data_IF_867584559271
#
_entry.id   IF_867584559271
#
_cell.length_a   1.000
_cell.length_b   1.000
_cell.length_c   1.000
_cell.angle_alpha   90.00
_cell.angle_beta   90.00
_cell.angle_gamma   90.00
#
_symmetry.space_group_name_H-M   'P 1'
#
loop_
_entity.id
_entity.type
_entity.pdbx_description
1 polymer ?
#
# COMPACT_ATOMS: atom_id res chain seq x y z
N UNK A 1 -66.82 -15.79 -39.43
CA UNK A 1 -66.91 -15.76 -37.54
C UNK A 1 -66.95 -16.76 -37.07
N UNK A 2 -65.78 -17.60 -36.87
CA UNK A 2 -65.74 -18.89 -36.45
C UNK A 2 -64.23 -19.67 -35.92
N UNK A 3 -63.79 -18.81 -35.14
CA UNK A 3 -62.19 -20.37 -34.88
C UNK A 3 -62.24 -19.59 -33.23
N UNK A 4 -63.19 -20.38 -32.32
CA UNK A 4 -63.02 -20.07 -31.12
C UNK A 4 -63.16 -21.35 -30.80
N UNK A 5 -62.64 -22.63 -31.60
CA UNK A 5 -63.14 -24.29 -30.89
C UNK A 5 -61.74 -24.74 -30.93
N UNK A 6 -60.54 -24.43 -30.89
CA UNK A 6 -59.63 -25.35 -30.75
C UNK A 6 -58.39 -25.13 -29.88
N UNK A 7 -59.42 -24.82 -28.52
CA UNK A 7 -58.57 -24.61 -27.01
C UNK A 7 -59.75 -25.82 -26.20
N UNK A 8 -60.02 -27.02 -27.31
CA UNK A 8 -60.12 -28.04 -26.45
C UNK A 8 -59.22 -29.22 -25.94
N UNK A 9 -58.86 -29.04 -24.56
CA UNK A 9 -58.22 -30.39 -23.91
C UNK A 9 -56.96 -30.96 -24.46
N UNK A 10 -55.96 -30.55 -24.02
CA UNK A 10 -54.82 -31.94 -24.04
C UNK A 10 -53.62 -31.14 -22.36
N UNK A 11 -54.19 -30.63 -21.56
CA UNK A 11 -53.23 -30.59 -20.76
C UNK A 11 -53.76 -31.96 -19.80
N UNK A 12 -53.35 -33.06 -20.55
CA UNK A 12 -53.39 -34.30 -19.48
C UNK A 12 -51.85 -35.04 -19.27
N UNK A 13 -51.50 -35.29 -18.59
CA UNK A 13 -49.95 -35.85 -18.24
C UNK A 13 -48.94 -35.66 -19.37
N UNK A 14 -47.94 -34.91 -18.61
CA UNK A 14 -46.16 -35.31 -18.67
C UNK A 14 -45.43 -34.51 -17.99
N UNK A 15 -44.78 -35.35 -17.15
CA UNK A 15 -43.69 -34.33 -16.04
C UNK A 15 -42.45 -33.53 -16.93
N UNK A 16 -42.71 -32.58 -17.42
CA UNK A 16 -41.64 -31.96 -18.62
C UNK A 16 -42.07 -30.55 -18.61
N UNK A 17 -40.87 -29.58 -18.38
CA UNK A 17 -40.71 -28.72 -18.75
C UNK A 17 -41.58 -27.97 -20.12
N UNK A 18 -42.40 -27.00 -20.19
CA UNK A 18 -42.65 -26.33 -21.61
C UNK A 18 -41.29 -25.64 -22.56
N UNK A 19 -41.32 -25.82 -23.74
CA UNK A 19 -40.71 -25.16 -24.19
C UNK A 19 -40.31 -23.89 -24.31
N UNK A 20 -40.93 -23.52 -24.10
CA UNK A 20 -41.47 -21.95 -23.60
C UNK A 20 -40.98 -21.16 -22.01
N UNK A 21 -41.05 -22.34 -21.27
CA UNK A 21 -40.78 -22.37 -19.76
C UNK A 21 -39.10 -22.50 -19.59
N UNK A 22 -38.61 -23.90 -21.09
CA UNK A 22 -37.11 -23.78 -21.02
C UNK A 22 -36.44 -22.39 -21.66
N UNK A 23 -36.91 -21.89 -22.38
CA UNK A 23 -36.41 -20.67 -23.33
C UNK A 23 -36.28 -19.76 -22.15
N UNK A 24 -37.63 -19.40 -21.46
CA UNK A 24 -37.35 -18.05 -20.49
C UNK A 24 -36.46 -18.11 -19.18
N UNK A 25 -36.04 -19.31 -18.75
CA UNK A 25 -34.75 -20.26 -18.14
C UNK A 25 -33.57 -19.45 -17.91
N UNK A 26 -33.74 -20.42 -19.11
CA UNK A 26 -31.90 -20.11 -19.90
C UNK A 26 -31.67 -18.37 -20.45
N UNK A 27 -32.80 -17.98 -20.99
CA UNK A 27 -33.14 -16.22 -20.81
C UNK A 27 -32.52 -15.28 -19.68
N UNK A 28 -33.03 -15.67 -18.64
CA UNK A 28 -32.80 -15.15 -17.58
C UNK A 28 -31.60 -15.89 -16.81
N UNK A 29 -31.11 -16.92 -16.82
CA UNK A 29 -29.97 -17.65 -16.21
C UNK A 29 -28.35 -17.10 -17.41
N UNK A 30 -28.52 -16.52 -18.55
CA UNK A 30 -27.70 -16.02 -19.32
C UNK A 30 -27.93 -14.53 -18.80
N UNK A 31 -28.98 -13.95 -19.11
CA UNK A 31 -28.38 -12.61 -18.15
C UNK A 31 -28.50 -12.27 -17.59
N UNK A 32 -28.37 -13.07 -16.47
CA UNK A 32 -27.51 -13.23 -14.64
C UNK A 32 -26.43 -13.50 -14.65
N UNK A 33 -25.81 -14.39 -15.72
CA UNK A 33 -24.51 -14.83 -15.89
C UNK A 33 -23.57 -13.77 -16.83
N UNK A 34 -24.21 -12.88 -17.45
CA UNK A 34 -23.65 -11.72 -17.92
C UNK A 34 -23.59 -10.73 -16.83
N UNK A 35 -24.60 -10.45 -16.89
CA UNK A 35 -24.18 -9.16 -14.98
C UNK A 35 -23.27 -9.49 -14.00
N UNK A 36 -23.51 -11.13 -13.83
CA UNK A 36 -22.39 -11.54 -12.71
C UNK A 36 -21.17 -11.39 -12.76
N UNK A 37 -20.65 -11.72 -14.27
CA UNK A 37 -19.49 -11.99 -14.48
C UNK A 37 -19.00 -10.22 -15.17
N UNK A 38 -20.22 -9.40 -15.63
CA UNK A 38 -19.22 -7.78 -15.30
C UNK A 38 -19.06 -6.88 -13.81
N UNK A 39 -20.17 -7.75 -12.83
CA UNK A 39 -19.85 -7.19 -11.99
C UNK A 39 -18.12 -8.03 -10.93
N UNK A 40 -17.97 -9.18 -11.27
CA UNK A 40 -16.86 -9.83 -11.27
C UNK A 40 -15.45 -8.98 -12.03
N UNK A 41 -15.51 -8.94 -13.39
CA UNK A 41 -14.63 -7.94 -13.78
C UNK A 41 -14.78 -6.69 -13.09
N UNK A 42 -15.72 -5.75 -12.77
CA UNK A 42 -15.61 -4.87 -11.98
C UNK A 42 -14.58 -4.90 -10.66
N UNK A 43 -14.61 -5.75 -10.15
CA UNK A 43 -14.41 -5.74 -9.20
C UNK A 43 -12.91 -6.25 -9.34
N UNK A 44 -12.27 -6.60 -9.92
CA UNK A 44 -11.08 -7.32 -10.53
C UNK A 44 -10.35 -5.80 -11.47
N UNK A 45 -10.71 -5.37 -11.95
CA UNK A 45 -10.25 -4.19 -12.56
C UNK A 45 -10.48 -3.27 -10.94
N UNK A 46 -10.76 -2.99 -10.23
CA UNK A 46 -10.60 -2.32 -8.94
C UNK A 46 -9.45 -2.80 -7.84
N UNK A 47 -9.24 -4.17 -8.50
CA UNK A 47 -8.15 -4.28 -7.24
C UNK A 47 -6.86 -4.19 -8.17
N UNK A 48 -6.81 -3.78 -9.01
CA UNK A 48 -5.86 -2.94 -9.62
C UNK A 48 -5.32 -1.62 -8.47
N UNK A 49 -6.25 -0.91 -8.33
CA UNK A 49 -6.23 0.64 -7.60
C UNK A 49 -5.75 0.06 -6.07
N UNK A 50 -6.51 -1.12 -5.56
CA UNK A 50 -6.08 -1.37 -4.11
C UNK A 50 -4.86 -1.84 -4.30
N UNK A 51 -3.94 -3.15 -5.16
CA UNK A 51 -2.95 -3.36 -5.37
C UNK A 51 -1.22 -1.98 -5.20
N UNK A 52 -1.55 -0.87 -5.87
CA UNK A 52 -0.23 -0.17 -6.29
C UNK A 52 -0.88 0.47 -5.01
N UNK A 53 -1.64 1.18 -4.33
CA UNK A 53 -1.75 2.20 -3.22
C UNK A 53 -1.52 0.95 -2.06
N UNK A 54 -2.09 -0.16 -1.80
CA UNK A 54 -1.37 -1.27 -0.49
C UNK A 54 -0.26 -0.92 -0.41
N UNK A 55 0.23 -1.40 -1.85
CA UNK A 55 1.80 -1.73 -1.92
C UNK A 55 2.87 -0.39 -1.20
N UNK A 56 2.53 1.25 -1.52
CA UNK A 56 3.36 1.81 -1.07
C UNK A 56 3.20 2.56 0.32
N UNK A 57 2.21 1.66 0.72
CA UNK A 57 1.47 2.39 1.94
C UNK A 57 2.28 1.43 3.07
N UNK A 58 1.86 0.22 2.89
CA UNK A 58 3.05 -0.67 3.62
C UNK A 58 4.10 -0.46 3.58
N UNK A 59 4.95 -0.32 2.24
CA UNK A 59 6.43 -0.01 1.89
C UNK A 59 6.63 1.21 2.94
N UNK A 60 5.99 2.27 2.85
CA UNK A 60 5.79 3.21 4.38
C UNK A 60 6.32 3.20 5.27
N UNK A 61 4.99 1.75 5.80
CA UNK A 61 4.84 1.56 7.35
C UNK A 61 6.30 0.67 7.62
N UNK A 62 6.34 -0.14 6.58
CA UNK A 62 7.47 -1.23 7.13
C UNK A 62 8.51 -0.45 7.04
N UNK A 63 9.03 0.92 6.31
CA UNK A 63 9.94 1.60 6.26
C UNK A 63 10.33 2.42 7.54
N UNK A 64 8.93 3.09 8.18
CA UNK A 64 9.25 3.92 9.40
C UNK A 64 9.15 2.83 10.62
N UNK A 65 8.92 1.62 10.46
CA UNK A 65 9.19 0.71 11.85
C UNK A 65 10.50 0.42 11.86
N UNK A 66 11.61 -0.22 10.22
CA UNK A 66 12.79 -0.16 10.42
C UNK A 66 13.64 0.78 10.52
N UNK A 67 13.14 2.31 10.25
CA UNK A 67 13.88 3.24 11.08
C UNK A 67 13.80 3.29 12.60
N UNK A 68 13.25 3.24 12.74
CA UNK A 68 12.32 3.01 14.01
C UNK A 68 12.78 2.12 15.16
N UNK A 69 13.44 0.52 14.81
CA UNK A 69 13.99 -0.31 15.13
C UNK A 69 14.85 0.00 15.06
N UNK A 70 15.93 0.43 14.24
CA UNK A 70 17.58 0.92 13.97
C UNK A 70 17.82 1.47 14.95
N UNK A 71 17.19 2.72 15.39
CA UNK A 71 17.23 3.77 16.59
C UNK A 71 17.12 3.40 17.14
N UNK A 72 15.82 2.68 18.08
CA UNK A 72 16.01 1.99 19.28
C UNK A 72 17.13 1.22 19.85
N UNK A 73 17.71 0.84 18.62
CA UNK A 73 18.96 -0.05 19.11
C UNK A 73 20.45 0.32 18.79
N UNK A 74 20.20 1.51 18.29
CA UNK A 74 21.47 2.19 17.91
C UNK A 74 22.45 2.53 19.11
N UNK A 75 23.65 2.55 18.58
CA UNK A 75 24.22 2.87 20.18
C UNK A 75 25.06 4.79 19.77
N UNK A 76 24.74 4.96 18.65
CA UNK A 76 24.91 6.31 19.27
C UNK A 76 23.81 7.30 17.96
N UNK A 77 22.98 8.37 18.38
CA UNK A 77 22.45 8.95 17.13
C UNK A 77 22.48 10.49 17.34
N UNK A 78 22.59 10.99 16.32
CA UNK A 78 23.23 12.13 16.14
C UNK A 78 21.97 12.98 15.48
N UNK A 79 20.36 13.82 15.94
CA UNK A 79 19.82 14.78 14.87
C UNK A 79 20.89 15.89 14.44
N UNK A 80 20.75 15.74 13.02
CA UNK A 80 21.48 17.01 12.62
C UNK A 80 20.69 18.20 12.34
N UNK A 81 19.57 17.70 11.77
CA UNK A 81 18.29 18.71 11.32
C UNK A 81 16.87 17.47 12.18
N UNK A 82 15.97 18.65 12.14
CA UNK A 82 14.58 17.65 12.11
C UNK A 82 14.36 16.88 10.91
N UNK A 83 15.02 17.30 9.71
CA UNK A 83 14.77 16.17 8.22
C UNK A 83 15.51 15.62 8.13
N UNK A 84 16.57 15.01 8.84
CA UNK A 84 17.98 14.45 9.23
C UNK A 84 18.65 13.67 9.83
N UNK A 85 18.50 12.26 10.11
CA UNK A 85 18.98 12.11 11.35
C UNK A 85 20.44 10.77 11.11
N UNK A 86 21.52 10.88 11.89
CA UNK A 86 22.61 10.52 11.81
C UNK A 86 22.51 9.00 12.99
N UNK A 87 22.89 7.91 12.69
CA UNK A 87 22.72 6.79 14.02
C UNK A 87 23.56 5.95 13.61
N UNK A 88 24.49 5.02 14.06
CA UNK A 88 25.54 4.05 14.54
C UNK A 88 24.73 2.85 14.60
N UNK A 89 24.04 1.72 13.71
CA UNK A 89 23.38 0.67 13.97
C UNK A 89 23.93 -0.16 13.25
N UNK A 90 23.45 -1.44 13.42
CA UNK A 90 23.86 -3.25 12.96
C UNK A 90 22.80 -2.73 11.50
N UNK A 91 23.95 -3.14 10.85
CA UNK A 91 23.34 -2.86 9.25
C UNK A 91 24.18 -4.27 8.63
N UNK A 92 23.48 -5.04 7.90
CA UNK A 92 24.12 -5.83 6.78
C UNK A 92 25.10 -6.67 7.38
N UNK A 93 25.12 -7.42 8.30
CA UNK A 93 26.13 -8.18 9.18
C UNK A 93 26.89 -7.59 9.92
N UNK A 94 27.11 -6.02 10.01
CA UNK A 94 28.43 -5.67 10.72
C UNK A 94 27.62 -4.09 11.31
N UNK A 95 28.38 -3.22 12.16
CA UNK A 95 27.59 -2.16 12.64
C UNK A 95 28.20 -0.81 11.54
N UNK A 96 27.65 -0.08 11.22
CA UNK A 96 27.88 1.34 10.81
C UNK A 96 27.16 2.60 10.64
N UNK A 97 27.71 3.45 10.06
CA UNK A 97 26.95 4.84 10.50
C UNK A 97 25.70 4.42 9.52
N UNK A 98 24.41 5.32 9.84
CA UNK A 98 23.44 5.41 8.48
C UNK A 98 22.79 6.52 8.79
N UNK A 99 22.41 7.25 7.54
CA UNK A 99 21.82 8.45 7.90
C UNK A 99 20.36 8.87 6.38
N UNK A 100 19.32 8.62 7.29
CA UNK A 100 18.36 9.39 7.18
C UNK A 100 18.00 10.62 6.71
N UNK A 101 17.77 10.96 5.33
CA UNK A 101 17.54 12.22 4.90
C UNK A 101 16.39 12.19 3.65
N UNK A 102 15.59 14.05 4.01
CA UNK A 102 15.00 13.83 2.46
C UNK A 102 15.85 14.75 1.18
N UNK A 103 15.93 13.88 0.01
CA UNK A 103 16.45 14.40 -0.82
C UNK A 103 15.40 15.31 -2.28
N UNK A 104 15.79 16.11 -2.83
CA UNK A 104 14.90 16.65 -4.17
C UNK A 104 15.44 15.31 -5.05
N UNK A 105 14.61 14.79 -6.13
CA UNK A 105 15.04 14.29 -7.66
C UNK A 105 13.93 14.92 -8.36
N UNK A 106 14.23 15.89 -9.06
CA UNK A 106 13.34 16.33 -10.45
C UNK A 106 12.03 16.82 -9.79
N UNK A 107 11.13 15.71 -9.88
CA UNK A 107 9.68 16.71 -9.34
C UNK A 107 8.88 16.52 -7.93
N UNK A 108 9.58 15.31 -6.97
CA UNK A 108 9.44 14.88 -5.71
C UNK A 108 10.55 14.87 -5.05
N UNK A 109 9.90 14.55 -3.63
CA UNK A 109 11.02 14.53 -2.43
C UNK A 109 11.28 12.75 -2.44
N UNK A 110 12.59 12.36 -2.15
CA UNK A 110 12.83 11.23 -2.00
C UNK A 110 13.65 10.84 -0.51
N UNK A 111 12.65 9.97 0.05
CA UNK A 111 13.52 9.43 1.46
C UNK A 111 14.59 8.50 0.78
N UNK A 112 15.78 9.08 1.12
CA UNK A 112 17.14 8.36 0.87
C UNK A 112 17.83 8.21 2.10
N UNK A 113 18.51 6.86 2.30
CA UNK A 113 19.77 6.19 3.24
C UNK A 113 21.17 6.12 2.23
N UNK A 114 21.93 7.09 3.42
CA UNK A 114 23.21 7.01 3.07
C UNK A 114 23.67 5.97 4.07
N UNK A 115 24.96 4.96 3.58
CA UNK A 115 25.61 4.53 4.26
C UNK A 115 26.82 5.00 5.02
N UNK A 116 27.37 4.68 5.92
CA UNK A 116 28.69 5.54 6.09
C UNK A 116 29.35 4.08 6.65
N UNK A 117 30.57 5.05 6.70
CA UNK A 117 32.26 4.20 7.35
C UNK A 117 31.41 3.10 8.60
N UNK A 118 32.55 1.53 8.82
CA UNK A 118 31.56 0.54 10.12
C UNK A 118 32.95 1.23 10.84
N UNK A 119 32.87 2.33 11.32
CA UNK A 119 34.16 3.01 12.25
C UNK A 119 33.62 3.85 13.16
N UNK A 120 32.93 3.65 14.54
CA UNK A 120 32.24 4.22 15.15
C UNK A 120 32.89 6.21 15.16
N UNK A 121 34.10 5.99 15.23
CA UNK A 121 35.09 7.43 15.23
C UNK A 121 34.36 7.89 13.78
N UNK A 122 34.89 7.32 12.42
CA UNK A 122 34.36 8.33 11.26
C UNK A 122 33.23 7.72 10.34
N UNK A 123 32.67 8.95 10.74
CA UNK A 123 30.80 9.66 9.95
C UNK A 123 31.26 9.41 8.43
N UNK A 124 32.18 8.94 7.54
CA UNK A 124 31.98 9.11 6.15
C UNK A 124 31.29 8.47 5.52
N UNK A 125 30.06 9.53 4.95
CA UNK A 125 29.16 8.86 4.05
C UNK A 125 28.91 8.69 2.37
N UNK A 126 28.90 7.47 1.96
CA UNK A 126 28.73 7.30 0.66
C UNK A 126 27.60 8.26 0.44
N UNK A 127 27.34 7.63 -0.96
CA UNK A 127 25.90 7.78 -1.67
C UNK A 127 24.42 7.65 -1.60
N UNK A 128 23.47 8.66 -2.08
CA UNK A 128 22.14 8.29 -1.04
C UNK A 128 21.77 7.30 -2.24
N UNK A 129 20.55 6.51 -1.59
CA UNK A 129 20.37 5.31 -1.90
C UNK A 129 18.55 5.77 -1.87
N UNK A 130 17.98 6.01 -2.72
CA UNK A 130 16.92 6.13 -2.92
C UNK A 130 15.97 4.99 -2.08
N UNK A 131 15.41 5.48 -1.26
CA UNK A 131 14.35 3.73 -0.36
C UNK A 131 12.68 4.31 -0.46
N UNK A 132 12.42 5.35 -0.28
CA UNK A 132 11.19 5.77 -0.64
C UNK A 132 10.32 6.94 -1.99
N UNK A 133 9.90 6.91 -2.61
CA UNK A 133 9.57 8.32 -3.61
C UNK A 133 8.07 8.69 -2.90
N UNK A 134 7.72 9.84 -3.55
CA UNK A 134 6.60 11.02 -3.26
C UNK A 134 6.98 11.42 -1.47
N UNK A 135 7.29 11.33 -0.87
CA UNK A 135 7.71 11.50 0.02
C UNK A 135 7.26 13.14 0.27
N UNK A 136 6.87 13.91 1.23
CA UNK A 136 6.43 15.01 1.33
C UNK A 136 7.05 15.71 2.37
N UNK A 137 7.45 15.10 3.90
CA UNK A 137 7.87 15.66 4.32
C UNK A 137 8.29 14.07 5.76
N UNK A 138 9.27 14.42 6.19
CA UNK A 138 10.06 13.75 7.41
C UNK A 138 10.29 14.45 8.51
N UNK A 139 10.05 14.02 9.45
CA UNK A 139 10.95 15.10 11.07
C UNK A 139 11.05 13.91 12.16
N UNK A 140 11.87 14.44 12.24
CA UNK A 140 12.35 13.70 13.43
C UNK A 140 12.41 14.71 15.00
N UNK A 141 12.11 14.43 15.83
CA UNK A 141 11.78 15.28 16.83
C UNK A 141 11.93 14.48 18.23
N UNK A 142 13.10 15.48 19.34
CA UNK A 142 13.07 14.64 20.59
C UNK A 142 11.22 15.27 21.20
N UNK A 143 11.14 14.61 21.43
CA UNK A 143 10.07 15.17 22.84
C UNK A 143 10.35 15.29 24.40
N UNK A 144 11.44 14.12 24.48
CA UNK A 144 12.14 14.38 25.92
C UNK A 144 13.20 13.41 25.43
N UNK A 145 14.30 13.71 26.74
CA UNK A 145 15.65 13.09 26.65
C UNK A 145 16.06 11.82 26.18
N UNK A 146 14.73 10.89 25.87
CA UNK A 146 14.82 9.83 25.22
C UNK A 146 13.59 8.96 24.54
N UNK A 147 12.79 9.96 24.26
CA UNK A 147 11.49 9.92 23.03
C UNK A 147 12.10 10.73 22.41
N UNK A 148 11.69 10.13 20.90
CA UNK A 148 12.43 10.70 19.61
C UNK A 148 10.73 10.07 18.78
N UNK A 149 10.41 10.87 18.18
CA UNK A 149 8.85 11.33 17.31
C UNK A 149 9.73 11.49 15.71
N UNK A 150 9.40 9.95 15.27
CA UNK A 150 9.59 9.57 13.70
C UNK A 150 8.44 10.20 12.87
N UNK A 151 8.39 11.51 12.39
CA UNK A 151 6.62 11.51 11.05
C UNK A 151 7.18 11.37 9.91
N UNK A 152 6.55 10.98 9.01
CA UNK A 152 6.62 10.62 7.79
C UNK A 152 5.40 11.18 6.99
N UNK A 153 5.12 11.82 5.95
CA UNK A 153 4.08 12.36 5.29
C UNK A 153 4.31 11.93 3.87
N UNK A 154 3.73 11.35 3.13
CA UNK A 154 3.32 10.53 1.86
C UNK A 154 2.44 11.07 1.03
N UNK A 155 2.47 11.47 -0.06
CA UNK A 155 1.18 12.45 -1.27
C UNK A 155 1.35 11.29 -2.10
N UNK A 156 0.00 11.03 -2.15
CA UNK A 156 -0.37 9.88 -3.43
C UNK A 156 -1.76 10.38 -4.03
N UNK A 157 -1.66 10.90 -5.62
CA UNK A 157 -3.02 11.60 -5.90
C UNK A 157 -3.99 11.94 -5.33
N UNK A 158 -3.44 13.06 -4.59
CA UNK A 158 -4.52 13.88 -3.46
C UNK A 158 -4.93 13.57 -1.76
N UNK A 159 -4.83 12.36 -1.98
CA UNK A 159 -4.27 11.57 -0.79
C UNK A 159 -2.79 11.79 0.63
N UNK A 160 -2.94 12.19 1.39
CA UNK A 160 -2.11 12.44 2.36
C UNK A 160 -1.90 11.48 3.73
N UNK A 161 -1.03 10.45 3.35
CA UNK A 161 -0.45 9.44 4.30
C UNK A 161 0.24 10.28 5.28
N UNK A 162 -0.11 10.01 6.56
CA UNK A 162 0.91 10.00 7.72
C UNK A 162 0.71 9.02 8.49
N UNK A 163 2.02 8.64 8.87
CA UNK A 163 2.69 7.51 9.31
C UNK A 163 3.74 8.61 10.93
N UNK A 164 3.19 8.06 11.69
CA UNK A 164 4.11 8.63 13.25
C UNK A 164 4.63 7.54 13.93
N UNK A 165 5.48 7.49 14.49
CA UNK A 165 6.23 6.32 15.62
C UNK A 165 6.85 7.12 16.59
N UNK A 166 6.82 6.60 17.69
CA UNK A 166 7.37 6.98 19.00
C UNK A 166 8.41 5.89 19.08
N UNK A 167 9.97 6.67 19.16
CA UNK A 167 11.08 5.95 19.46
C UNK A 167 11.58 5.82 20.68
N UNK A 168 11.56 4.98 21.86
CA UNK A 168 12.15 5.42 23.31
C UNK A 168 13.77 4.88 22.66
N UNK A 169 14.75 6.11 22.86
CA UNK A 169 16.16 5.49 22.42
C UNK A 169 17.13 5.51 23.69
#
# INVERSE_FOLDING_TARGET
MNLLLCLKNRFKDNRGFTLLEVILVITISTVLAGLFLELLLGLYADQNYFTAYSNLYLDAYLLVDIIAEQLKYSQQIDLISQTEIHFFSYYNEGQQWLSYNLYQRENSQVLARRLGGEDYLNKDFGRNLSVLENVESLKFNYLEENLLELKLIIKDNNEELLISRLVYI
#
